data_IF_344727919693
#
_entry.id   IF_344727919693
#
_cell.length_a   1.000
_cell.length_b   1.000
_cell.length_c   1.000
_cell.angle_alpha   90.00
_cell.angle_beta   90.00
_cell.angle_gamma   90.00
#
_symmetry.space_group_name_H-M   'P 1'
#
loop_
_entity.id
_entity.type
_entity.pdbx_description
1 polymer ?
#
# COMPACT_ATOMS: atom_id res chain seq x y z
N UNK A 1 -28.91 -29.81 22.95
CA UNK A 1 -26.99 -29.33 23.09
C UNK A 1 -27.76 -27.97 22.28
N UNK A 2 -27.37 -26.97 22.53
CA UNK A 2 -27.27 -25.74 22.38
C UNK A 2 -26.37 -25.18 21.34
N UNK A 3 -26.67 -25.10 20.62
CA UNK A 3 -25.57 -24.61 19.73
C UNK A 3 -24.89 -23.16 20.00
N UNK A 4 -23.80 -23.49 20.27
CA UNK A 4 -23.32 -21.69 20.44
C UNK A 4 -22.99 -21.23 19.43
N UNK A 5 -23.59 -20.05 19.05
CA UNK A 5 -23.00 -18.67 18.13
C UNK A 5 -22.06 -18.50 17.86
N UNK A 6 -21.04 -18.45 17.16
CA UNK A 6 -19.30 -18.24 16.98
C UNK A 6 -19.76 -16.90 17.59
N UNK A 7 -19.08 -16.37 18.53
CA UNK A 7 -18.92 -14.94 18.93
C UNK A 7 -18.06 -14.03 17.60
N UNK A 8 -19.11 -13.03 17.23
CA UNK A 8 -18.42 -12.00 16.09
C UNK A 8 -17.01 -11.35 16.64
N UNK A 9 -16.16 -11.73 16.24
CA UNK A 9 -14.85 -11.73 16.67
C UNK A 9 -14.90 -9.43 16.64
N UNK A 10 -14.90 -9.14 17.77
CA UNK A 10 -14.50 -7.46 17.55
C UNK A 10 -13.67 -7.26 16.76
N UNK A 11 -13.86 -6.40 16.09
CA UNK A 11 -12.41 -5.83 15.53
C UNK A 11 -11.95 -4.59 16.75
N UNK A 12 -10.98 -4.43 16.46
CA UNK A 12 -9.89 -3.71 17.09
C UNK A 12 -10.55 -1.99 17.64
N UNK A 13 -10.27 -0.85 18.64
CA UNK A 13 -10.35 0.13 18.16
C UNK A 13 -9.33 1.05 16.99
N UNK A 14 -10.17 1.44 16.54
CA UNK A 14 -9.08 2.30 15.43
C UNK A 14 -7.94 2.91 15.92
N UNK A 15 -7.67 3.11 17.05
CA UNK A 15 -6.54 3.85 17.53
C UNK A 15 -5.66 2.33 18.09
N UNK A 16 -5.97 1.21 18.08
CA UNK A 16 -5.22 0.24 18.52
C UNK A 16 -4.67 -0.97 16.96
N UNK A 17 -3.63 -1.39 17.36
CA UNK A 17 -3.18 -2.73 16.34
C UNK A 17 -2.85 -2.18 14.98
N UNK A 18 -2.84 -3.00 14.27
CA UNK A 18 -2.40 -2.95 12.58
C UNK A 18 -3.32 -1.80 11.95
N UNK A 19 -2.61 -0.84 11.39
CA UNK A 19 -3.41 -0.22 10.46
C UNK A 19 -4.37 -0.85 8.91
N UNK A 20 -5.49 -0.34 8.78
CA UNK A 20 -5.73 -0.54 7.13
C UNK A 20 -5.93 0.62 6.69
N UNK A 21 -5.50 0.62 5.82
CA UNK A 21 -4.91 2.20 4.72
C UNK A 21 -5.41 1.85 3.52
N UNK A 22 -6.13 2.76 3.21
CA UNK A 22 -6.47 3.05 1.59
C UNK A 22 -6.34 4.09 0.97
N UNK A 23 -5.84 4.01 -0.38
CA UNK A 23 -5.71 5.26 -1.21
C UNK A 23 -6.69 5.50 -1.77
N UNK A 24 -7.08 6.92 -1.71
CA UNK A 24 -7.95 6.97 -2.77
C UNK A 24 -7.78 8.33 -4.29
N UNK A 25 -6.75 7.85 -5.28
CA UNK A 25 -6.85 8.81 -6.21
C UNK A 25 -7.37 8.94 -7.26
N UNK A 26 -7.90 7.77 -7.69
CA UNK A 26 -9.52 8.17 -8.59
C UNK A 26 -10.68 8.57 -8.25
N UNK A 27 -10.66 9.92 -7.47
CA UNK A 27 -11.49 10.79 -7.14
C UNK A 27 -12.97 10.45 -7.62
N UNK A 28 -13.08 10.62 -9.23
CA UNK A 28 -13.96 10.21 -9.95
C UNK A 28 -13.85 9.49 -11.17
N UNK A 29 -14.64 8.55 -11.62
CA UNK A 29 -14.27 7.68 -12.44
C UNK A 29 -15.71 7.81 -13.51
N UNK A 30 -15.43 8.06 -14.64
CA UNK A 30 -16.11 8.47 -15.80
C UNK A 30 -17.36 9.44 -15.48
N UNK A 31 -16.66 10.72 -15.17
CA UNK A 31 -17.68 12.02 -14.53
C UNK A 31 -18.35 11.70 -12.82
N UNK A 32 -18.42 10.78 -12.20
CA UNK A 32 -18.82 10.33 -11.20
C UNK A 32 -17.99 10.40 -9.94
N UNK A 33 -18.29 10.70 -9.34
CA UNK A 33 -17.28 11.38 -8.08
C UNK A 33 -17.22 9.56 -7.44
N UNK A 34 -16.63 9.13 -6.78
CA UNK A 34 -16.52 7.81 -6.02
C UNK A 34 -16.54 8.21 -4.27
N UNK A 35 -17.16 7.77 -3.51
CA UNK A 35 -17.85 7.79 -2.14
C UNK A 35 -17.30 6.73 -1.59
N UNK A 36 -16.51 7.52 -0.57
CA UNK A 36 -15.52 7.66 0.87
C UNK A 36 -16.58 6.97 2.26
N UNK A 37 -17.87 7.03 1.75
CA UNK A 37 -18.89 6.79 3.42
C UNK A 37 -19.02 5.48 3.46
N UNK A 38 -18.75 4.42 2.17
CA UNK A 38 -18.65 2.90 2.41
C UNK A 38 -17.82 2.44 3.36
N UNK A 39 -16.62 3.23 3.39
CA UNK A 39 -15.66 2.88 4.24
C UNK A 39 -15.93 3.01 6.00
N UNK A 40 -16.76 3.88 6.58
CA UNK A 40 -17.13 3.85 7.89
C UNK A 40 -18.55 3.63 8.04
N UNK A 41 -19.75 3.39 6.87
CA UNK A 41 -20.77 2.68 6.96
C UNK A 41 -20.87 1.09 6.82
N UNK A 42 -19.66 0.68 7.02
CA UNK A 42 -19.69 -1.00 6.33
C UNK A 42 -18.77 -2.08 7.62
N UNK A 43 -18.45 -0.77 8.24
CA UNK A 43 -17.49 -1.61 9.40
C UNK A 43 -16.33 -2.05 9.07
N UNK A 44 -15.49 -1.40 7.79
CA UNK A 44 -14.57 -2.10 7.46
C UNK A 44 -13.21 -2.03 8.12
N UNK A 45 -13.29 -1.12 9.77
CA UNK A 45 -12.34 -1.27 10.27
C UNK A 45 -10.88 -0.42 9.82
N UNK A 46 -11.17 0.53 8.35
CA UNK A 46 -10.13 1.59 7.79
C UNK A 46 -10.00 2.57 9.15
N UNK A 47 -8.49 2.42 8.97
CA UNK A 47 -7.92 3.80 10.21
C UNK A 47 -7.08 5.05 9.51
N UNK A 48 -6.94 4.77 8.14
CA UNK A 48 -6.35 5.75 7.16
C UNK A 48 -7.17 5.66 6.13
N UNK A 49 -7.19 7.27 5.37
CA UNK A 49 -7.68 7.14 3.98
C UNK A 49 -6.19 7.83 3.32
N UNK A 50 -5.86 7.90 2.43
CA UNK A 50 -4.89 8.62 1.36
C UNK A 50 -5.33 9.11 0.44
N UNK A 51 -5.91 10.55 0.40
CA UNK A 51 -6.26 11.12 -1.20
C UNK A 51 -4.80 11.41 -1.39
N UNK A 52 -4.93 11.12 -3.10
CA UNK A 52 -4.17 11.45 -3.97
C UNK A 52 -4.82 11.99 -4.86
N UNK A 53 -3.34 12.10 -5.78
CA UNK A 53 -2.27 12.62 -5.58
C UNK A 53 -2.22 13.90 -5.33
N UNK A 54 -1.24 14.96 -4.55
CA UNK A 54 -1.17 16.32 -4.56
C UNK A 54 -0.30 16.25 -5.56
N UNK A 55 0.22 17.26 -6.73
CA UNK A 55 1.53 17.36 -7.53
C UNK A 55 1.67 19.13 -6.65
N UNK A 56 2.96 19.42 -7.42
CA UNK A 56 3.66 20.73 -7.11
C UNK A 56 3.64 20.87 -8.48
N UNK A 57 3.61 21.77 -9.17
CA UNK A 57 3.50 22.27 -10.88
C UNK A 57 4.71 23.43 -10.63
N UNK A 58 4.87 23.51 -12.26
CA UNK A 58 5.92 24.66 -12.44
C UNK A 58 5.04 26.38 -11.78
N UNK A 59 5.86 27.03 -11.50
CA UNK A 59 5.15 28.12 -10.56
C UNK A 59 5.11 28.35 -8.94
N UNK A 60 5.25 29.30 -8.09
CA UNK A 60 4.71 29.28 -6.71
C UNK A 60 3.50 29.00 -6.81
N UNK A 61 2.47 27.89 -6.08
CA UNK A 61 1.01 28.00 -5.43
C UNK A 61 0.17 27.26 -6.77
N UNK A 62 1.03 27.18 -7.75
CA UNK A 62 0.35 25.66 -8.64
C UNK A 62 0.58 24.48 -8.30
N UNK A 63 -0.63 23.61 -7.53
CA UNK A 63 -0.71 22.69 -6.99
C UNK A 63 -1.97 22.79 -7.44
N UNK A 64 -2.34 21.53 -7.56
CA UNK A 64 -3.22 20.38 -7.89
C UNK A 64 -3.49 19.39 -6.93
N UNK A 65 -4.74 18.81 -7.39
CA UNK A 65 -5.12 17.31 -6.72
C UNK A 65 -5.41 16.77 -7.82
N UNK A 66 -4.58 15.67 -8.34
CA UNK A 66 -4.26 15.21 -9.73
C UNK A 66 -4.55 16.29 -10.55
N UNK A 67 -5.36 16.15 -11.53
CA UNK A 67 -5.06 17.60 -12.65
C UNK A 67 -5.77 18.63 -12.54
N UNK A 68 -6.54 18.84 -11.08
CA UNK A 68 -7.68 20.07 -10.82
C UNK A 68 -7.17 20.86 -9.59
N UNK A 69 -6.92 21.91 -9.49
CA UNK A 69 -6.97 22.80 -7.91
C UNK A 69 -7.76 22.39 -6.75
N UNK A 70 -7.11 21.92 -5.62
CA UNK A 70 -7.99 21.11 -4.82
C UNK A 70 -8.97 21.82 -4.28
N UNK A 71 -9.22 23.15 -4.34
CA UNK A 71 -10.57 23.91 -4.14
C UNK A 71 -11.50 23.66 -5.56
N UNK A 72 -10.84 23.10 -6.37
CA UNK A 72 -12.45 23.13 -7.13
C UNK A 72 -13.56 22.00 -7.39
N UNK A 73 -14.50 22.82 -7.73
CA UNK A 73 -16.46 22.63 -7.44
C UNK A 73 -16.46 21.11 -7.30
N UNK A 74 -16.04 20.00 -8.25
CA UNK A 74 -15.89 18.51 -8.38
C UNK A 74 -15.02 18.05 -7.26
N UNK A 75 -14.58 18.93 -6.05
CA UNK A 75 -14.02 17.91 -5.05
C UNK A 75 -14.70 18.37 -3.67
N UNK A 76 -15.88 19.11 -3.81
CA UNK A 76 -16.58 19.48 -2.93
C UNK A 76 -17.32 18.56 -1.95
N UNK A 77 -17.70 17.46 -2.50
CA UNK A 77 -18.53 16.16 -2.17
C UNK A 77 -17.28 15.46 -1.24
N UNK A 78 -16.07 15.67 -2.13
CA UNK A 78 -14.44 14.84 -1.52
C UNK A 78 -14.88 15.41 -0.12
N UNK A 79 -14.69 16.85 -0.05
CA UNK A 79 -14.31 17.78 1.07
C UNK A 79 -15.26 17.61 2.25
N UNK A 80 -16.45 17.22 2.19
CA UNK A 80 -17.38 16.83 2.86
C UNK A 80 -17.13 15.53 3.30
N UNK A 81 -17.17 14.65 2.24
CA UNK A 81 -17.06 12.86 2.87
C UNK A 81 -15.87 13.13 3.54
N UNK A 82 -14.74 13.66 3.61
CA UNK A 82 -13.62 13.66 4.29
C UNK A 82 -14.06 13.95 6.11
N UNK A 83 -15.10 15.01 5.94
CA UNK A 83 -15.04 15.62 7.12
C UNK A 83 -15.97 14.78 8.12
N UNK A 84 -16.71 13.87 7.33
CA UNK A 84 -17.12 12.77 8.10
C UNK A 84 -16.48 11.67 8.24
N UNK A 85 -15.51 11.35 7.53
CA UNK A 85 -14.36 9.96 7.71
C UNK A 85 -13.74 10.63 9.14
N UNK A 86 -13.26 11.98 9.28
CA UNK A 86 -12.26 12.22 10.55
C UNK A 86 -13.16 12.15 12.01
N UNK A 87 -14.56 12.68 11.65
CA UNK A 87 -15.89 12.88 12.54
C UNK A 87 -15.98 11.52 12.99
N UNK A 88 -15.71 10.55 12.35
CA UNK A 88 -15.73 8.96 12.85
C UNK A 88 -14.53 8.35 12.73
N UNK A 89 -13.18 9.47 13.52
CA UNK A 89 -12.40 8.94 13.86
C UNK A 89 -10.80 8.16 12.80
N UNK A 90 -11.58 8.32 11.88
CA UNK A 90 -10.44 8.08 10.25
C UNK A 90 -9.23 9.33 10.40
N UNK A 91 -7.96 8.98 9.99
CA UNK A 91 -7.18 9.97 9.97
C UNK A 91 -6.99 9.91 8.73
N UNK A 92 -7.07 11.01 8.01
CA UNK A 92 -7.15 11.68 6.35
C UNK A 92 -5.96 12.12 6.22
N UNK A 93 -5.35 11.86 5.11
CA UNK A 93 -3.90 12.22 4.69
C UNK A 93 -4.17 12.97 2.74
N UNK A 94 -2.68 13.16 3.03
CA UNK A 94 -2.46 13.41 1.30
C UNK A 94 -1.53 13.13 1.15
N UNK A 95 -1.35 12.11 -0.12
CA UNK A 95 -0.14 11.80 -0.50
C UNK A 95 0.59 13.06 -1.69
N UNK A 96 1.69 13.69 -1.34
CA UNK A 96 2.21 14.53 -2.52
C UNK A 96 3.38 13.73 -3.39
N UNK A 97 3.30 13.68 -4.52
CA UNK A 97 4.20 13.45 -5.34
C UNK A 97 3.65 12.13 -6.35
N UNK A 98 3.96 10.58 -6.03
CA UNK A 98 3.00 9.82 -6.83
C UNK A 98 4.35 9.45 -8.52
N UNK A 99 3.31 9.02 -9.45
CA UNK A 99 4.48 8.45 -10.33
C UNK A 99 4.02 9.61 -11.37
N UNK A 100 3.49 10.68 -11.12
CA UNK A 100 4.29 12.49 -11.69
C UNK A 100 5.21 12.58 -11.76
N UNK A 101 6.45 12.93 -12.10
CA UNK A 101 7.51 13.81 -11.57
C UNK A 101 7.13 15.51 -11.78
N UNK A 102 8.26 15.50 -10.58
CA UNK A 102 8.79 17.04 -10.34
C UNK A 102 7.82 17.93 -9.26
N UNK A 103 7.33 16.62 -8.43
CA UNK A 103 7.61 17.56 -7.13
C UNK A 103 8.38 17.73 -5.99
N UNK A 104 8.90 16.67 -6.25
CA UNK A 104 10.34 16.33 -5.19
C UNK A 104 11.44 17.01 -5.83
N UNK A 105 11.71 17.26 -7.33
CA UNK A 105 12.49 17.75 -7.79
C UNK A 105 12.43 19.23 -7.38
N UNK A 106 11.50 19.69 -7.31
CA UNK A 106 10.82 21.29 -6.49
C UNK A 106 11.12 21.48 -5.37
N UNK A 107 11.42 20.67 -4.44
CA UNK A 107 11.44 20.47 -3.44
C UNK A 107 13.05 20.48 -2.89
N UNK A 108 13.94 19.80 -3.54
CA UNK A 108 15.13 19.24 -2.69
C UNK A 108 15.68 20.32 -3.98
N UNK A 109 16.19 21.67 -2.00
CA UNK A 109 17.05 22.40 -2.31
C UNK A 109 18.41 21.94 -2.68
N UNK A 110 19.65 22.77 -2.88
CA UNK A 110 20.93 22.25 -2.85
C UNK A 110 21.64 21.55 -2.10
N UNK A 111 20.68 21.50 -0.70
CA UNK A 111 21.42 20.88 0.47
C UNK A 111 21.40 19.45 0.66
N UNK A 112 20.39 18.79 -0.42
CA UNK A 112 20.20 17.44 -0.03
C UNK A 112 19.61 16.78 1.08
N UNK A 113 19.19 17.41 1.97
CA UNK A 113 18.99 17.13 3.72
C UNK A 113 18.14 15.96 3.93
N UNK A 114 18.84 14.53 4.12
CA UNK A 114 18.63 13.78 4.50
C UNK A 114 17.76 13.98 5.81
N UNK A 115 16.47 12.72 5.19
CA UNK A 115 15.23 12.52 6.30
C UNK A 115 15.64 11.93 7.42
N UNK A 116 15.24 12.37 8.93
CA UNK A 116 15.84 11.55 9.79
C UNK A 116 14.67 10.69 10.63
N UNK A 117 15.57 9.47 10.63
CA UNK A 117 13.83 8.37 10.46
C UNK A 117 13.29 8.19 11.94
N UNK A 118 13.68 8.69 13.27
CA UNK A 118 13.04 8.98 14.19
C UNK A 118 11.57 9.84 13.81
N UNK A 119 11.18 10.90 12.85
CA UNK A 119 10.56 11.87 13.07
C UNK A 119 9.05 10.98 11.82
N UNK A 120 9.84 9.51 11.34
CA UNK A 120 8.68 9.19 10.06
C UNK A 120 7.71 8.28 11.18
N UNK A 121 6.52 8.20 10.70
CA UNK A 121 5.97 7.53 11.32
C UNK A 121 5.44 5.97 11.07
N UNK A 122 5.49 5.88 9.92
CA UNK A 122 5.75 4.49 8.90
C UNK A 122 6.24 4.68 7.66
N UNK A 123 6.36 3.59 7.12
CA UNK A 123 6.52 3.41 5.25
C UNK A 123 5.07 2.66 4.84
N UNK A 124 4.51 3.20 3.63
CA UNK A 124 3.82 2.36 2.92
C UNK A 124 4.30 1.45 2.21
N UNK A 125 5.07 0.73 2.25
CA UNK A 125 5.73 -0.56 1.73
C UNK A 125 5.10 -0.89 0.40
N UNK A 126 5.70 -0.63 -0.91
CA UNK A 126 4.85 -1.44 -2.04
C UNK A 126 5.57 -2.95 -2.18
N UNK A 127 4.52 -4.00 -2.25
CA UNK A 127 5.15 -5.57 -2.58
C UNK A 127 4.60 -5.02 -3.64
N UNK A 128 4.40 -4.75 -5.41
CA UNK A 128 4.20 -4.78 -6.04
C UNK A 128 5.07 -4.26 -7.08
N UNK A 129 4.14 -4.27 -8.22
CA UNK A 129 5.33 -3.28 -9.28
C UNK A 129 6.63 -3.57 -9.63
N UNK A 130 7.44 -4.93 -9.34
CA UNK A 130 8.82 -5.62 -9.45
C UNK A 130 9.54 -5.20 -8.02
N UNK A 131 8.79 -4.15 -7.06
CA UNK A 131 9.93 -3.93 -6.02
C UNK A 131 9.51 -4.51 -4.62
N UNK A 132 8.55 -5.95 -4.79
CA UNK A 132 8.42 -7.02 -4.04
C UNK A 132 7.51 -7.94 -4.27
N UNK A 133 7.32 -9.22 -3.16
CA UNK A 133 6.05 -9.76 -3.30
C UNK A 133 5.56 -9.93 -2.16
N UNK A 134 4.39 -9.95 -2.32
CA UNK A 134 3.14 -10.07 -1.08
C UNK A 134 2.47 -11.87 -1.12
N UNK A 135 3.09 -12.36 -1.94
CA UNK A 135 2.80 -14.09 -1.94
C UNK A 135 2.60 -15.06 -0.71
N UNK A 136 4.34 -14.99 -0.04
CA UNK A 136 4.59 -14.84 0.84
C UNK A 136 4.73 -13.72 1.93
N UNK A 137 5.43 -14.97 2.93
CA UNK A 137 5.49 -13.34 4.12
C UNK A 137 7.34 -13.25 3.89
N UNK A 138 8.38 -13.99 2.81
CA UNK A 138 9.60 -13.96 2.55
C UNK A 138 10.19 -12.18 2.60
N UNK A 139 9.61 -11.84 1.93
CA UNK A 139 9.96 -10.08 1.62
C UNK A 139 9.87 -9.51 2.85
N UNK A 140 8.90 -9.92 4.16
CA UNK A 140 8.56 -8.90 4.78
C UNK A 140 9.44 -9.33 6.13
N UNK A 141 9.73 -10.69 5.82
CA UNK A 141 10.88 -11.29 6.39
C UNK A 141 12.36 -10.64 6.53
N UNK A 142 12.38 -10.68 5.07
CA UNK A 142 13.70 -10.01 4.78
C UNK A 142 13.60 -8.54 4.94
N UNK A 143 12.63 -7.79 5.03
CA UNK A 143 13.19 -6.19 5.55
C UNK A 143 13.43 -6.25 7.32
N UNK A 144 12.61 -7.40 7.71
CA UNK A 144 12.58 -7.36 9.40
C UNK A 144 14.13 -7.73 9.32
N UNK A 145 14.95 -8.47 8.82
CA UNK A 145 16.08 -9.31 9.03
C UNK A 145 16.99 -8.58 9.03
N UNK A 146 16.69 -7.28 8.51
CA UNK A 146 18.01 -6.31 8.14
C UNK A 146 17.51 -5.18 9.47
N UNK A 147 16.78 -4.89 10.33
CA UNK A 147 16.38 -4.60 11.30
C UNK A 147 15.50 -3.51 11.59
N UNK A 148 14.67 -3.46 10.55
CA UNK A 148 13.66 -2.26 10.64
C UNK A 148 12.12 -3.02 11.54
N UNK A 149 11.76 -1.78 11.95
CA UNK A 149 10.66 -2.43 13.02
C UNK A 149 9.10 -2.49 12.57
N UNK A 150 8.92 -3.95 12.61
CA UNK A 150 7.12 -4.03 12.07
C UNK A 150 6.46 -3.14 12.49
N UNK A 151 6.09 -2.29 13.55
CA UNK A 151 5.04 -1.10 13.37
C UNK A 151 5.82 0.17 12.45
N UNK A 152 6.66 0.20 11.77
CA UNK A 152 6.86 0.80 10.93
C UNK A 152 6.38 0.86 9.32
N UNK A 153 6.48 -0.76 9.24
CA UNK A 153 6.30 -1.23 7.69
C UNK A 153 4.82 -1.72 7.52
N UNK A 154 4.47 -0.89 6.45
CA UNK A 154 3.33 -1.26 6.41
C UNK A 154 3.09 -1.83 5.41
N UNK A 155 2.11 -3.38 5.15
CA UNK A 155 2.40 -4.22 3.59
C UNK A 155 1.45 -3.30 2.28
N UNK A 156 2.26 -2.85 1.38
CA UNK A 156 1.34 -2.17 0.65
C UNK A 156 1.02 -3.42 -0.69
N UNK A 157 -0.20 -3.77 -1.35
CA UNK A 157 -1.28 -4.38 -2.34
C UNK A 157 -1.78 -3.18 -3.39
N UNK A 158 -1.25 -3.62 -4.44
CA UNK A 158 -2.82 -3.28 -5.63
C UNK A 158 -3.96 -4.11 -5.28
N UNK A 159 -5.08 -3.24 -5.42
CA UNK A 159 -6.37 -4.00 -4.56
C UNK A 159 -6.97 -4.67 -6.04
N UNK A 160 -6.40 -4.49 -6.96
CA UNK A 160 -7.22 -4.91 -8.65
C UNK A 160 -5.87 -5.14 -9.40
N UNK A 161 -5.89 -6.17 -10.50
CA UNK A 161 -4.83 -6.34 -11.29
C UNK A 161 -4.44 -5.36 -11.95
N UNK A 162 -5.43 -4.65 -12.47
CA UNK A 162 -5.58 -3.16 -12.83
C UNK A 162 -4.84 -1.86 -12.45
N UNK A 163 -4.02 -2.02 -11.32
CA UNK A 163 -3.89 -1.01 -10.43
C UNK A 163 -2.34 -0.93 -10.53
N UNK A 164 -1.30 -2.40 -10.77
CA UNK A 164 -0.48 -2.57 -11.44
C UNK A 164 0.32 -4.02 -11.52
N UNK A 165 1.08 -4.22 -11.30
CA UNK A 165 1.71 -6.07 -11.66
C UNK A 165 1.96 -6.04 -10.26
N UNK A 166 1.88 -7.63 -9.90
CA UNK A 166 2.14 -8.56 -9.02
C UNK A 166 0.51 -8.48 -7.83
N UNK A 167 -0.49 -8.22 -8.46
CA UNK A 167 -2.01 -8.48 -7.51
C UNK A 167 -2.09 -9.78 -7.15
N UNK A 168 -2.38 -9.89 -5.92
CA UNK A 168 -1.93 -11.20 -5.13
C UNK A 168 -3.68 -11.57 -4.67
N UNK A 169 -4.30 -12.20 -5.24
CA UNK A 169 -5.90 -13.03 -4.78
C UNK A 169 -6.26 -12.64 -3.05
N UNK A 170 -7.21 -12.67 -2.97
CA UNK A 170 -7.46 -12.29 -1.67
C UNK A 170 -7.35 -13.55 -0.31
N UNK A 171 -7.95 -14.63 -1.20
CA UNK A 171 -7.26 -15.88 0.11
C UNK A 171 -6.17 -15.69 0.52
N UNK A 172 -5.15 -15.96 -0.24
CA UNK A 172 -3.88 -16.16 -0.21
C UNK A 172 -3.24 -14.51 0.30
N UNK A 173 -3.56 -13.48 0.20
CA UNK A 173 -3.06 -11.96 1.14
C UNK A 173 -3.76 -11.98 1.98
N UNK A 174 -5.19 -12.28 2.21
CA UNK A 174 -5.27 -12.48 3.92
C UNK A 174 -4.90 -13.35 4.27
N UNK A 175 -4.26 -14.70 4.22
CA UNK A 175 -3.64 -15.78 4.88
C UNK A 175 -1.94 -15.40 5.18
N UNK A 176 -1.36 -14.70 4.18
CA UNK A 176 0.09 -13.69 4.97
C UNK A 176 0.04 -13.08 5.47
N UNK A 177 -0.97 -11.90 5.41
CA UNK A 177 -1.34 -11.18 6.71
C UNK A 177 -1.83 -11.17 7.98
N UNK A 178 -2.47 -12.82 8.07
CA UNK A 178 -2.51 -13.45 9.34
C UNK A 178 -1.46 -14.06 9.83
N UNK A 179 -0.47 -14.72 9.11
CA UNK A 179 0.62 -15.39 9.34
C UNK A 179 1.79 -14.06 9.86
N UNK A 180 2.03 -12.82 8.93
CA UNK A 180 2.66 -11.71 9.22
C UNK A 180 2.05 -11.17 10.88
N UNK A 181 0.83 -10.71 10.95
CA UNK A 181 0.02 -10.32 12.36
C UNK A 181 0.89 -11.32 13.59
N UNK A 182 0.77 -12.75 12.66
CA UNK A 182 0.85 -13.59 14.69
C UNK A 182 2.38 -13.76 14.74
N UNK A 183 2.92 -13.55 13.65
CA UNK A 183 5.00 -13.82 13.86
C UNK A 183 4.88 -12.36 14.28
N UNK A 184 4.56 -10.99 14.16
CA UNK A 184 4.82 -9.91 14.36
C UNK A 184 3.74 -9.16 14.99
N UNK A 185 3.63 -9.01 16.54
CA UNK A 185 2.94 -8.95 17.46
C UNK A 185 2.58 -7.45 17.05
N UNK A 186 3.52 -6.44 16.63
CA UNK A 186 3.64 -5.12 16.19
C UNK A 186 3.68 -4.65 14.74
N UNK A 187 3.09 -5.83 14.35
CA UNK A 187 2.55 -5.60 12.55
C UNK A 187 1.78 -4.36 12.39
N UNK A 188 2.86 -3.28 11.44
CA UNK A 188 2.65 -2.03 11.65
C UNK A 188 1.07 -1.95 10.68
N UNK A 189 0.59 -2.85 9.51
CA UNK A 189 -0.39 -3.01 9.29
C UNK A 189 -0.61 -3.27 7.31
N UNK A 190 -1.55 -3.18 6.67
CA UNK A 190 -1.98 -3.29 5.15
C UNK A 190 -2.14 -1.60 4.80
N UNK A 191 -1.80 -1.48 3.21
CA UNK A 191 -2.00 -0.66 2.73
C UNK A 191 -2.72 -1.23 1.03
N UNK A 192 -3.79 0.03 0.46
CA UNK A 192 -4.28 -1.37 -0.69
C UNK A 192 -3.99 0.45 -1.49
N UNK A 193 -3.37 0.01 -2.69
CA UNK A 193 -3.35 0.59 -4.17
C UNK A 193 -4.52 0.50 -4.90
N UNK A 194 -5.49 0.67 -5.30
CA UNK A 194 -6.04 2.12 -4.79
C UNK A 194 -7.94 1.75 -4.18
N UNK A 195 -8.67 2.71 -4.22
CA UNK A 195 -10.04 2.51 -3.96
C UNK A 195 -11.07 1.55 -4.88
N UNK A 196 -11.31 2.69 -5.38
CA UNK A 196 -12.09 2.81 -6.24
C UNK A 196 -12.61 1.58 -7.01
N UNK A 197 -11.80 0.73 -7.33
CA UNK A 197 -11.90 -0.82 -8.32
C UNK A 197 -11.40 -1.70 -7.61
N UNK A 198 -11.69 -1.42 -6.01
CA UNK A 198 -10.85 -2.44 -5.11
C UNK A 198 -11.57 -3.88 -5.03
N UNK A 199 -10.80 -5.28 -5.91
CA UNK A 199 -11.55 -6.57 -5.88
C UNK A 199 -11.57 -6.94 -4.02
N UNK A 200 -12.98 -7.48 -3.97
CA UNK A 200 -13.47 -8.76 -4.86
C UNK A 200 -15.42 -7.43 -5.01
N UNK A 201 -15.41 -6.51 -5.06
CA UNK A 201 -16.27 -5.25 -5.09
C UNK A 201 -16.57 -4.62 -6.29
N UNK A 202 -15.18 -4.74 -6.65
CA UNK A 202 -14.66 -3.67 -7.87
C UNK A 202 -15.08 -1.97 -7.57
N UNK A 203 -16.61 -2.01 -8.48
CA UNK A 203 -16.42 -0.30 -8.59
C UNK A 203 -17.74 -0.18 -7.91
N UNK A 204 -19.17 -1.52 -7.92
CA UNK A 204 -19.75 -1.63 -6.97
C UNK A 204 -19.59 -1.46 -5.30
N UNK A 205 -19.12 -2.05 -5.06
CA UNK A 205 -18.73 -2.39 -3.35
C UNK A 205 -17.11 -2.40 -2.98
N UNK A 206 -16.53 -1.48 -3.59
CA UNK A 206 -14.72 -1.61 -3.24
C UNK A 206 -14.31 -1.12 -2.01
N UNK A 207 -15.07 -1.19 -0.75
CA UNK A 207 -15.10 -1.12 0.57
C UNK A 207 -14.74 -2.38 1.10
N UNK A 208 -15.06 -3.71 0.23
CA UNK A 208 -15.02 -4.88 0.79
C UNK A 208 -13.56 -5.16 1.34
N UNK A 209 -12.95 -4.85 0.01
CA UNK A 209 -11.44 -5.27 0.45
C UNK A 209 -10.79 -4.48 1.68
N UNK A 210 -11.10 -3.22 1.86
CA UNK A 210 -10.66 -2.67 3.83
C UNK A 210 -11.06 -3.67 4.76
N UNK A 211 -12.86 -4.33 4.38
CA UNK A 211 -12.94 -5.01 5.46
C UNK A 211 -12.87 -6.54 5.77
N UNK A 212 -12.44 -6.85 4.57
CA UNK A 212 -11.34 -8.40 4.47
C UNK A 212 -10.43 -8.20 5.14
N UNK A 213 -9.66 -7.36 4.95
CA UNK A 213 -7.97 -7.19 5.76
C UNK A 213 -8.38 -7.02 7.13
N UNK A 214 -9.71 -5.75 7.22
CA UNK A 214 -9.68 -5.69 8.32
C UNK A 214 -9.88 -7.10 9.71
N UNK A 215 -11.08 -7.89 8.98
CA UNK A 215 -11.05 -8.95 9.24
C UNK A 215 -9.75 -9.70 9.71
N UNK A 216 -9.07 -9.82 8.25
CA UNK A 216 -7.66 -10.70 8.63
C UNK A 216 -6.46 -10.03 10.12
N UNK A 217 -6.52 -9.08 9.96
CA UNK A 217 -5.29 -8.63 10.99
C UNK A 217 -6.02 -7.95 12.21
N UNK A 218 -7.02 -7.16 12.47
CA UNK A 218 -7.47 -6.34 13.42
C UNK A 218 -8.52 -7.08 14.81
N UNK A 219 -7.73 -8.22 14.54
CA UNK A 219 -8.72 -8.34 16.01
C UNK A 219 -6.89 -8.65 16.98
N UNK A 220 -7.65 -9.31 18.66
CA UNK A 220 -6.54 -9.46 19.70
C UNK A 220 -6.14 -10.71 19.19
N UNK A 221 -4.88 -10.35 19.62
CA UNK A 221 -3.72 -11.79 19.44
C UNK A 221 -4.38 -12.61 20.47
N UNK A 222 -4.12 -13.66 20.71
CA UNK A 222 -4.15 -14.61 21.67
C UNK A 222 -3.12 -14.69 22.87
N UNK A 223 -3.36 -14.98 24.42
CA UNK A 223 -2.35 -14.34 25.21
C UNK A 223 -0.96 -15.17 24.61
N UNK A 224 0.57 -14.85 24.42
CA UNK A 224 1.35 -15.15 24.27
C UNK A 224 1.33 -16.36 25.14
N UNK A 225 1.25 -17.86 25.09
CA UNK A 225 0.81 -18.91 25.88
C UNK A 225 0.18 -19.96 25.31
N UNK A 226 -0.75 -19.74 24.31
CA UNK A 226 -1.62 -20.75 23.94
C UNK A 226 -1.24 -21.48 22.54
N UNK A 227 -0.52 -20.89 21.83
CA UNK A 227 -0.13 -21.47 20.47
C UNK A 227 0.83 -22.97 20.75
N UNK A 228 -0.46 -23.79 21.47
CA UNK A 228 0.34 -25.13 20.83
C UNK A 228 -0.58 -25.51 19.13
N UNK A 229 1.10 -25.93 18.96
CA UNK A 229 1.40 -25.94 17.00
C UNK A 229 -0.04 -26.65 16.60
N UNK A 230 -0.97 -25.85 16.17
CA UNK A 230 -1.98 -26.51 15.25
C UNK A 230 -0.98 -27.13 13.57
N UNK A 231 -1.54 -28.73 13.47
CA UNK A 231 -0.92 -28.87 12.35
C UNK A 231 -1.26 -27.95 11.04
N UNK A 232 0.34 -28.31 10.28
CA UNK A 232 0.25 -27.59 8.84
C UNK A 232 0.57 -26.24 8.67
N UNK A 233 1.18 -25.85 9.19
CA UNK A 233 2.19 -24.68 8.44
C UNK A 233 4.02 -25.02 9.25
N UNK A 234 4.47 -25.72 8.46
CA UNK A 234 6.03 -25.04 9.12
C UNK A 234 6.31 -24.00 9.70
N UNK A 235 6.25 -23.33 10.88
CA UNK A 235 7.26 -22.02 11.35
C UNK A 235 8.36 -22.12 10.58
N UNK A 236 8.75 -21.28 9.58
CA UNK A 236 10.29 -20.97 8.50
C UNK A 236 11.11 -20.76 10.57
N UNK A 237 11.73 -21.39 10.92
CA UNK A 237 12.65 -20.82 12.09
C UNK A 237 13.24 -19.44 11.79
N UNK A 238 13.37 -18.87 12.46
CA UNK A 238 14.20 -17.85 11.94
C UNK A 238 15.69 -17.58 11.85
N UNK A 239 15.86 -18.83 10.82
CA UNK A 239 17.09 -18.73 10.62
C UNK A 239 17.05 -19.38 9.12
N UNK A 240 17.92 -18.66 7.94
CA UNK A 240 17.75 -18.72 6.55
C UNK A 240 16.63 -18.18 5.87
N UNK A 241 16.18 -17.37 5.70
CA UNK A 241 16.32 -16.60 4.26
C UNK A 241 17.02 -16.94 3.51
N UNK A 242 16.83 -17.77 2.42
CA UNK A 242 17.51 -18.35 0.51
C UNK A 242 18.49 -17.46 0.64
N UNK A 243 19.38 -17.47 -0.09
CA UNK A 243 20.42 -17.09 -0.71
C UNK A 243 20.00 -16.09 -2.20
N UNK A 244 19.10 -16.24 -2.26
CA UNK A 244 18.36 -15.32 -3.44
C UNK A 244 17.33 -14.78 -2.76
N UNK A 245 17.18 -13.57 -3.18
CA UNK A 245 15.70 -12.93 -3.00
C UNK A 245 14.84 -13.46 -4.28
N UNK A 246 13.89 -13.82 -4.03
CA UNK A 246 12.83 -14.17 -5.21
C UNK A 246 12.43 -12.41 -6.29
N UNK A 247 12.42 -12.93 -7.32
CA UNK A 247 12.27 -11.72 -8.13
C UNK A 247 10.82 -11.20 -8.22
N UNK A 248 10.08 -10.33 -8.39
CA UNK A 248 8.85 -9.75 -7.91
C UNK A 248 8.54 -9.48 -9.34
N UNK A 249 7.47 -9.87 -9.42
CA UNK A 249 6.18 -9.95 -10.70
C UNK A 249 6.52 -8.21 -11.34
N UNK A 250 6.44 -7.99 -12.53
CA UNK A 250 6.53 -6.93 -13.71
C UNK A 250 5.61 -6.84 -14.60
N UNK A 251 5.34 -5.84 -14.98
CA UNK A 251 4.09 -5.51 -16.35
C UNK A 251 5.50 -5.42 -18.10
N UNK A 252 6.30 -5.26 -17.77
CA UNK A 252 7.59 -4.68 -18.58
C UNK A 252 7.67 -6.13 -19.76
N UNK A 253 7.48 -5.91 -21.07
CA UNK A 253 8.65 -6.71 -22.37
C UNK A 253 9.93 -7.14 -21.84
N UNK A 254 10.37 -8.12 -22.00
CA UNK A 254 11.48 -9.01 -21.91
C UNK A 254 12.83 -7.91 -22.35
N UNK A 255 12.21 -7.75 -23.87
CA UNK A 255 13.41 -6.68 -24.51
C UNK A 255 13.42 -5.02 -24.52
N UNK A 256 12.06 -4.68 -23.42
CA UNK A 256 12.48 -3.41 -22.87
C UNK A 256 13.44 -3.22 -22.03
N UNK A 257 13.79 -4.79 -20.41
CA UNK A 257 14.52 -4.70 -19.76
C UNK A 257 15.72 -5.45 -20.15
N UNK A 258 16.19 -5.98 -21.35
CA UNK A 258 17.43 -6.43 -22.34
C UNK A 258 17.60 -5.05 -22.83
N UNK A 259 16.94 -3.88 -23.25
CA UNK A 259 17.56 -2.65 -23.81
C UNK A 259 18.10 -2.14 -22.83
N UNK A 260 17.42 -1.77 -21.78
CA UNK A 260 18.61 -1.22 -20.28
C UNK A 260 19.88 -2.27 -20.24
N UNK A 261 19.50 -3.11 -20.00
CA UNK A 261 20.90 -4.01 -19.11
C UNK A 261 21.68 -4.24 -20.10
N UNK A 262 21.43 -3.89 -21.90
CA UNK A 262 22.52 -3.86 -22.48
C UNK A 262 23.14 -2.32 -22.44
N UNK A 263 22.45 -1.54 -21.52
CA UNK A 263 22.97 -0.34 -21.26
C UNK A 263 24.50 -0.45 -19.80
N UNK A 264 23.97 -1.42 -19.30
CA UNK A 264 25.08 -1.71 -18.36
C UNK A 264 23.97 -1.60 -16.81
N UNK A 265 22.88 -1.13 -17.00
CA UNK A 265 22.12 -1.45 -15.25
C UNK A 265 21.60 -2.37 -15.14
N UNK A 266 21.01 -3.15 -13.88
CA UNK A 266 20.94 -4.08 -13.26
C UNK A 266 18.81 -4.56 -13.72
N UNK A 267 18.48 -5.39 -13.97
CA UNK A 267 17.15 -5.72 -14.27
C UNK A 267 16.30 -4.98 -12.82
N UNK A 268 16.87 -4.62 -12.03
CA UNK A 268 16.15 -3.92 -10.54
C UNK A 268 15.84 -2.56 -11.09
N UNK A 269 16.99 -1.65 -11.31
CA UNK A 269 16.94 -0.63 -12.22
C UNK A 269 16.58 -0.25 -13.34
N UNK A 270 16.37 -1.09 -13.81
CA UNK A 270 15.39 -1.14 -15.42
C UNK A 270 14.33 -1.17 -15.01
N UNK A 271 13.54 -2.17 -14.14
CA UNK A 271 11.95 -2.06 -13.87
C UNK A 271 11.63 -0.86 -13.08
N UNK A 272 12.88 -0.31 -12.06
CA UNK A 272 12.38 0.86 -11.88
C UNK A 272 12.40 2.12 -12.15
N UNK A 273 13.22 2.35 -13.74
CA UNK A 273 13.20 3.36 -14.22
C UNK A 273 11.83 3.35 -14.89
N UNK A 274 11.37 1.83 -15.52
CA UNK A 274 10.37 1.82 -16.04
C UNK A 274 8.74 1.87 -15.66
N UNK A 275 8.89 1.77 -14.36
CA UNK A 275 7.71 1.98 -13.12
C UNK A 275 7.85 3.66 -13.23
N UNK A 276 8.73 4.35 -13.59
CA UNK A 276 8.92 5.61 -13.09
C UNK A 276 8.40 6.38 -14.61
N UNK A 277 8.53 5.88 -16.15
CA UNK A 277 8.52 6.48 -16.91
C UNK A 277 7.28 5.99 -17.31
N UNK A 278 6.32 5.26 -16.90
CA UNK A 278 5.44 4.23 -17.20
C UNK A 278 5.34 3.43 -18.38
N UNK A 279 6.39 2.84 -18.37
CA UNK A 279 6.86 1.51 -19.49
C UNK A 279 7.76 2.29 -20.79
N UNK A 280 7.96 4.11 -21.08
CA UNK A 280 8.81 4.63 -21.77
C UNK A 280 10.72 3.90 -21.55
N UNK A 281 11.22 3.44 -22.53
CA UNK A 281 12.12 2.80 -22.30
C UNK A 281 13.27 3.92 -22.82
N UNK A 282 12.80 5.11 -23.38
CA UNK A 282 13.91 5.98 -24.15
C UNK A 282 14.04 7.14 -22.49
N UNK A 283 12.53 7.46 -21.89
CA UNK A 283 12.49 8.25 -21.07
C UNK A 283 13.54 7.37 -19.94
N UNK A 284 13.56 6.22 -19.51
CA UNK A 284 13.41 5.68 -18.94
C UNK A 284 15.58 5.15 -18.59
N UNK A 285 15.90 5.12 -19.78
CA UNK A 285 17.47 5.45 -20.20
C UNK A 285 17.44 6.51 -19.42
N UNK A 286 17.07 7.80 -20.24
CA UNK A 286 17.58 9.21 -19.70
C UNK A 286 17.88 9.00 -18.34
N UNK A 287 16.55 8.81 -17.50
CA UNK A 287 16.57 8.67 -15.81
C UNK A 287 17.91 8.33 -15.35
N UNK A 288 18.01 6.56 -16.16
CA UNK A 288 19.33 5.67 -15.65
C UNK A 288 20.60 6.48 -15.49
N UNK A 289 20.64 7.09 -16.78
CA UNK A 289 22.53 7.78 -17.24
C UNK A 289 22.18 8.89 -16.12
N UNK A 290 21.28 10.02 -15.62
CA UNK A 290 21.06 11.27 -14.84
C UNK A 290 21.31 11.16 -13.64
N UNK A 291 21.61 9.94 -12.83
CA UNK A 291 22.69 9.35 -11.53
C UNK A 291 23.70 8.49 -11.36
#
# INVERSE_FOLDING_TARGET
MASATPATTRLLPTSEGPRVIVYHQTIHRDGKYVSLLPLITNQTGVTHVIVAAIHLNEGPGNITLNDDPPHASKYETLWGEVAWLQASGVKVLGMLGGAAKGSFERLDGPDGRKMRGNQIAWYNTQFYCGWGDATTTFWYDAIMSVGWRADKVVVGLVTSPGNGAGYVEQSTSHDVMRMLRAKYPTFGGVMGWEYFNSMPGEHGEPWHWAAGMARAIRHALPPSGQLQGGRGVERPGAGNLPPTIPVPAHSFPAQDIETLQNLGFSSQQAIAALNATSGNVEYAAGLLFEY
#
